data_IF_985907791040
#
_entry.id   IF_985907791040
#
_cell.length_a   1.000
_cell.length_b   1.000
_cell.length_c   1.000
_cell.angle_alpha   90.00
_cell.angle_beta   90.00
_cell.angle_gamma   90.00
#
_symmetry.space_group_name_H-M   'P 1'
#
loop_
_entity.id
_entity.type
_entity.pdbx_description
1 polymer ?
#
# COMPACT_ATOMS: atom_id res chain seq x y z
N UNK A 1 -5.16 8.46 8.46
CA UNK A 1 -4.78 6.64 8.88
C UNK A 1 -4.67 7.52 10.59
N UNK A 2 -3.86 8.38 11.04
CA UNK A 2 -3.63 9.27 12.81
C UNK A 2 -5.20 9.38 12.88
N UNK A 3 -5.73 10.05 12.09
CA UNK A 3 -6.97 10.66 12.43
C UNK A 3 -8.22 9.25 12.58
N UNK A 4 -8.12 8.22 12.07
CA UNK A 4 -9.19 7.19 13.00
C UNK A 4 -9.30 7.03 14.20
N UNK A 5 -7.27 6.33 14.31
CA UNK A 5 -7.00 6.00 15.76
C UNK A 5 -7.26 7.02 16.69
N UNK A 6 -7.13 8.32 16.53
CA UNK A 6 -7.44 9.75 17.60
C UNK A 6 -8.78 9.43 17.83
N UNK A 7 -9.60 9.75 16.77
CA UNK A 7 -11.07 9.36 16.63
C UNK A 7 -12.05 8.49 17.72
N UNK A 8 -11.04 7.35 17.69
CA UNK A 8 -11.63 6.01 18.22
C UNK A 8 -11.05 6.05 20.11
N UNK A 9 -9.57 6.58 20.21
CA UNK A 9 -9.77 7.05 21.33
C UNK A 9 -10.30 8.13 21.52
N UNK A 10 -10.53 9.12 21.38
CA UNK A 10 -11.71 9.87 21.80
C UNK A 10 -13.15 9.22 21.98
N UNK A 11 -14.01 8.36 21.10
CA UNK A 11 -14.92 7.83 21.56
C UNK A 11 -14.64 6.84 22.75
N UNK A 12 -13.75 6.44 23.00
CA UNK A 12 -13.32 5.50 24.11
C UNK A 12 -13.33 6.12 25.37
N UNK A 13 -12.75 7.41 25.35
CA UNK A 13 -12.52 8.39 26.41
C UNK A 13 -14.43 9.12 26.30
N UNK A 14 -15.01 9.37 25.32
CA UNK A 14 -16.89 9.63 25.93
C UNK A 14 -17.43 8.34 26.35
N UNK A 15 -17.37 7.24 26.16
CA UNK A 15 -18.07 6.20 26.47
C UNK A 15 -17.51 5.77 27.84
N UNK A 16 -15.96 5.72 28.45
CA UNK A 16 -15.83 5.91 29.44
C UNK A 16 -16.57 7.19 30.73
N UNK A 17 -16.47 8.53 30.13
CA UNK A 17 -17.15 9.54 30.67
C UNK A 17 -18.86 8.95 30.94
N UNK A 18 -19.47 8.40 29.84
CA UNK A 18 -20.94 8.15 30.20
C UNK A 18 -21.21 7.14 30.51
N UNK A 19 -19.82 5.69 30.88
CA UNK A 19 -20.16 5.48 32.47
C UNK A 19 -20.04 5.79 33.46
N UNK A 20 -19.16 6.78 33.94
CA UNK A 20 -19.15 7.30 35.22
C UNK A 20 -19.91 8.15 35.35
N UNK A 21 -20.95 8.44 34.44
CA UNK A 21 -22.15 9.33 34.75
C UNK A 21 -23.42 8.63 34.82
N UNK A 22 -23.38 7.30 33.87
CA UNK A 22 -24.20 6.17 34.44
C UNK A 22 -24.05 5.27 35.57
N UNK A 23 -22.85 5.50 36.52
CA UNK A 23 -23.11 4.70 37.59
C UNK A 23 -24.00 5.39 38.31
N UNK A 24 -24.59 6.47 38.87
CA UNK A 24 -25.71 7.13 39.67
C UNK A 24 -26.51 6.20 38.87
N UNK A 25 -27.21 6.02 37.74
CA UNK A 25 -28.11 5.70 37.28
C UNK A 25 -28.44 3.75 37.46
N UNK A 26 -29.54 3.98 38.13
CA UNK A 26 -30.14 2.50 38.48
C UNK A 26 -30.27 1.46 37.77
N UNK A 27 -29.93 1.63 36.51
CA UNK A 27 -30.42 0.89 35.27
C UNK A 27 -28.98 -0.02 34.79
N UNK A 28 -29.36 -1.05 34.66
CA UNK A 28 -28.34 -2.26 34.66
C UNK A 28 -27.99 -2.60 33.20
N UNK A 29 -29.19 -2.93 32.64
CA UNK A 29 -28.75 -2.73 30.99
C UNK A 29 -28.17 -1.86 30.16
N UNK A 30 -28.50 -0.32 30.85
CA UNK A 30 -27.32 0.82 30.24
C UNK A 30 -26.11 0.53 30.52
N UNK A 31 -25.48 0.11 32.20
CA UNK A 31 -24.35 -0.44 32.63
C UNK A 31 -23.47 -1.25 31.59
N UNK A 32 -24.72 -2.38 30.85
CA UNK A 32 -23.87 -3.55 30.40
C UNK A 32 -23.71 -2.82 29.00
N UNK A 33 -24.71 -2.29 28.38
CA UNK A 33 -24.25 -1.71 27.15
C UNK A 33 -23.28 -0.71 27.02
N UNK A 34 -23.05 0.20 27.92
CA UNK A 34 -21.46 1.04 28.12
C UNK A 34 -20.39 -0.02 28.17
N UNK A 35 -20.18 -0.75 28.83
CA UNK A 35 -19.58 -1.82 29.07
C UNK A 35 -19.39 -2.51 27.92
N UNK A 36 -19.56 -3.09 27.06
CA UNK A 36 -19.70 -3.83 25.78
C UNK A 36 -19.38 -2.81 24.75
N UNK A 37 -19.75 -1.58 24.47
CA UNK A 37 -19.43 -0.52 23.75
C UNK A 37 -17.93 -0.40 24.19
N UNK A 38 -17.27 -0.13 25.57
CA UNK A 38 -15.86 0.29 25.54
C UNK A 38 -15.30 -1.12 24.97
N UNK A 39 -16.10 -2.46 25.31
CA UNK A 39 -14.54 -3.37 24.94
C UNK A 39 -14.73 -3.34 23.30
N UNK A 40 -16.08 -3.01 22.59
CA UNK A 40 -16.15 -2.92 20.87
C UNK A 40 -15.34 -1.75 20.29
N UNK A 41 -15.04 -0.80 21.54
CA UNK A 41 -14.63 0.62 20.83
C UNK A 41 -12.95 -0.16 20.89
N UNK A 42 -12.61 -0.93 21.88
CA UNK A 42 -10.89 -1.36 22.48
C UNK A 42 -10.51 -2.13 20.89
N UNK A 43 -11.44 -3.28 20.80
CA UNK A 43 -11.28 -4.28 20.19
C UNK A 43 -11.39 -3.40 18.74
N UNK A 44 -11.63 -2.64 17.92
CA UNK A 44 -11.81 -1.62 16.79
C UNK A 44 -10.65 -1.06 17.20
N UNK A 45 -9.98 -0.63 17.91
CA UNK A 45 -8.81 0.09 17.97
C UNK A 45 -7.63 -0.65 17.77
N UNK A 46 -7.88 -1.63 17.91
CA UNK A 46 -6.58 -2.80 18.04
C UNK A 46 -6.61 -3.44 16.32
N UNK A 47 -7.88 -3.23 15.85
CA UNK A 47 -7.57 -3.58 14.70
C UNK A 47 -7.41 -2.69 13.58
N UNK A 48 -7.90 -1.34 13.95
CA UNK A 48 -7.09 -0.20 13.22
C UNK A 48 -5.89 0.10 13.14
N UNK A 49 -5.15 -0.07 14.05
CA UNK A 49 -3.16 -0.27 14.55
C UNK A 49 -2.57 -0.99 13.73
N UNK A 50 -3.71 -2.81 13.74
CA UNK A 50 -3.48 -3.98 13.19
C UNK A 50 -2.83 -3.11 11.59
N UNK A 51 -4.46 -2.76 10.87
CA UNK A 51 -4.48 -2.57 9.43
C UNK A 51 -3.31 -0.57 9.15
N UNK A 52 -3.03 -0.77 10.03
CA UNK A 52 -2.26 0.54 9.92
C UNK A 52 -0.93 0.93 9.45
N UNK A 53 -0.39 -0.46 10.85
CA UNK A 53 0.89 -1.26 10.52
C UNK A 53 1.20 -2.29 9.11
N UNK A 54 0.05 -2.79 8.60
CA UNK A 54 -0.03 -3.67 7.45
C UNK A 54 0.30 -2.99 6.45
N UNK A 55 -0.87 -1.30 6.34
CA UNK A 55 -0.74 -0.65 5.35
C UNK A 55 0.55 0.47 4.98
N UNK A 56 1.53 0.56 5.90
CA UNK A 56 2.94 0.81 5.99
C UNK A 56 3.82 0.14 5.64
N UNK A 57 3.78 -1.02 5.68
CA UNK A 57 4.71 -2.01 4.97
C UNK A 57 4.47 -2.65 3.90
N UNK A 58 2.90 -2.04 3.32
CA UNK A 58 2.62 -2.49 1.98
C UNK A 58 2.94 -1.09 1.21
N UNK A 59 2.78 -0.11 1.78
CA UNK A 59 4.13 1.31 1.23
C UNK A 59 5.19 0.86 1.11
N UNK A 60 5.32 0.33 1.93
CA UNK A 60 7.63 0.21 2.00
C UNK A 60 7.76 -0.39 0.61
N UNK A 61 7.06 -2.14 1.03
CA UNK A 61 7.13 -2.71 0.07
C UNK A 61 6.50 -2.34 -1.54
N UNK A 62 5.57 -1.39 -1.90
CA UNK A 62 5.06 -0.45 -3.19
C UNK A 62 6.59 0.34 -3.73
N UNK A 63 6.93 1.23 -2.31
CA UNK A 63 7.98 2.12 -2.79
C UNK A 63 9.23 1.45 -3.75
N UNK A 64 9.75 0.21 -2.57
CA UNK A 64 10.51 -0.36 -3.71
C UNK A 64 10.91 -1.29 -4.53
N UNK A 65 9.18 -2.03 -4.88
CA UNK A 65 8.91 -2.34 -6.20
C UNK A 65 9.05 -1.21 -7.08
N UNK A 66 8.80 0.01 -6.88
CA UNK A 66 8.48 1.21 -7.98
C UNK A 66 9.45 2.54 -7.52
N UNK A 67 10.48 2.46 -6.78
CA UNK A 67 11.50 2.91 -6.88
C UNK A 67 12.74 3.02 -7.88
N UNK A 68 12.96 1.24 -8.35
CA UNK A 68 13.90 1.05 -9.49
C UNK A 68 13.01 2.20 -11.15
N UNK A 69 14.32 2.75 -11.34
CA UNK A 69 14.52 3.05 -12.56
C UNK A 69 14.38 3.16 -13.90
N UNK A 70 13.07 2.36 -14.24
CA UNK A 70 13.43 1.30 -15.46
C UNK A 70 11.70 0.88 -15.60
N UNK A 71 11.73 0.51 -17.39
CA UNK A 71 10.13 0.31 -17.59
C UNK A 71 9.76 -0.91 -16.50
N UNK A 72 8.15 -1.49 -17.00
CA UNK A 72 7.82 -3.10 -16.33
C UNK A 72 8.32 -4.14 -16.99
N UNK A 73 8.85 -4.99 -16.50
CA UNK A 73 9.29 -6.24 -16.71
C UNK A 73 8.12 -6.70 -17.01
N UNK A 74 7.72 -6.99 -18.49
CA UNK A 74 6.58 -8.13 -19.15
C UNK A 74 6.80 -9.59 -18.17
N UNK A 75 7.64 -10.10 -17.72
CA UNK A 75 7.78 -10.96 -17.22
C UNK A 75 7.65 -11.33 -15.72
N UNK A 76 8.20 -10.38 -14.76
CA UNK A 76 7.94 -10.19 -13.69
C UNK A 76 7.30 -9.34 -13.03
N UNK A 77 7.02 -8.22 -13.83
CA UNK A 77 6.53 -6.70 -13.51
C UNK A 77 7.28 -6.14 -12.38
N UNK A 78 8.29 -5.90 -12.39
CA UNK A 78 9.12 -5.33 -12.00
C UNK A 78 9.93 -4.13 -12.46
N UNK A 79 10.15 -2.75 -12.37
CA UNK A 79 9.97 -1.69 -12.75
C UNK A 79 11.86 -1.87 -13.44
N UNK A 80 12.46 -3.09 -13.80
CA UNK A 80 14.09 -3.08 -13.47
C UNK A 80 14.54 -3.28 -15.07
N UNK A 81 13.31 -2.82 -16.35
CA UNK A 81 13.58 -3.23 -17.29
C UNK A 81 14.16 -1.73 -17.94
N UNK A 82 15.28 -2.27 -18.28
CA UNK A 82 16.53 -1.00 -18.62
C UNK A 82 16.90 -1.59 -20.26
N UNK A 83 17.22 -0.40 -21.22
CA UNK A 83 18.05 -0.58 -22.49
C UNK A 83 19.39 -0.63 -22.10
N UNK A 84 19.41 -1.87 -22.49
CA UNK A 84 20.95 -2.24 -22.30
C UNK A 84 22.13 -2.03 -24.26
N UNK A 85 21.19 -1.82 -25.14
CA UNK A 85 21.80 -1.53 -26.31
C UNK A 85 20.64 -0.96 -26.88
N UNK A 86 21.19 0.14 -27.93
CA UNK A 86 20.46 0.83 -29.09
C UNK A 86 21.46 0.37 -29.96
N UNK A 87 20.83 -0.50 -31.44
CA UNK A 87 21.12 -0.58 -32.65
C UNK A 87 20.37 -0.06 -34.21
N UNK A 88 21.00 0.74 -34.77
CA UNK A 88 19.64 0.88 -35.84
C UNK A 88 19.71 -0.57 -36.43
N UNK A 89 18.45 -1.17 -37.27
CA UNK A 89 17.79 -2.15 -38.03
C UNK A 89 19.26 -2.55 -38.92
N UNK A 90 19.15 -3.87 -39.46
CA UNK A 90 20.32 -3.97 -40.43
C UNK A 90 19.20 -4.31 -41.73
N UNK A 91 18.34 -4.16 -41.98
CA UNK A 91 18.07 -3.90 -43.46
C UNK A 91 16.94 -2.42 -43.47
N UNK A 92 16.36 -2.00 -42.31
CA UNK A 92 15.67 -0.48 -42.13
C UNK A 92 16.41 0.77 -41.45
N UNK A 93 17.49 0.43 -41.14
CA UNK A 93 18.38 1.59 -40.58
C UNK A 93 18.15 2.68 -41.05
N UNK A 94 18.42 2.67 -42.29
CA UNK A 94 18.57 3.59 -43.36
C UNK A 94 17.18 4.51 -43.12
N UNK A 95 16.14 4.02 -43.03
CA UNK A 95 14.33 4.48 -42.77
C UNK A 95 14.01 5.11 -41.30
N UNK A 96 15.09 5.15 -40.31
CA UNK A 96 15.29 5.78 -39.41
C UNK A 96 14.87 5.25 -38.05
N UNK A 97 14.41 3.38 -38.29
CA UNK A 97 14.02 2.06 -37.45
C UNK A 97 15.51 1.71 -36.86
N UNK A 98 15.07 1.78 -35.27
CA UNK A 98 15.93 1.03 -34.52
C UNK A 98 15.59 -0.05 -33.55
N UNK A 99 16.45 -0.49 -33.48
CA UNK A 99 16.29 -2.14 -32.51
C UNK A 99 17.23 -1.61 -31.00
N UNK A 100 16.01 -1.06 -30.08
CA UNK A 100 16.48 -1.67 -28.63
C UNK A 100 16.42 -2.72 -27.74
N UNK A 101 17.61 -3.23 -27.50
CA UNK A 101 17.40 -4.71 -26.38
C UNK A 101 17.11 -4.05 -25.11
N UNK A 102 16.30 -4.74 -24.08
CA UNK A 102 16.22 -4.31 -23.18
C UNK A 102 16.48 -5.33 -22.62
N UNK A 103 17.20 -5.35 -21.12
CA UNK A 103 17.14 -6.49 -19.97
C UNK A 103 16.20 -6.06 -18.87
N UNK A 104 15.93 -7.06 -17.81
CA UNK A 104 15.35 -6.93 -16.68
C UNK A 104 16.98 -7.12 -15.72
N UNK A 105 17.02 -6.07 -14.22
CA UNK A 105 18.31 -6.93 -13.97
C UNK A 105 17.68 -7.62 -12.86
N UNK A 106 16.69 -7.90 -12.57
CA UNK A 106 15.97 -8.69 -11.79
C UNK A 106 15.08 -10.44 -12.30
N UNK A 107 15.04 -10.41 -13.34
CA UNK A 107 15.07 -11.80 -13.85
C UNK A 107 15.49 -12.20 -15.27
N UNK A 108 16.70 -11.26 -15.60
CA UNK A 108 17.44 -11.56 -16.79
C UNK A 108 16.63 -11.63 -18.06
N UNK A 109 15.45 -11.40 -17.89
CA UNK A 109 14.46 -11.49 -18.96
C UNK A 109 14.89 -10.34 -20.51
N UNK A 110 15.52 -10.65 -21.36
CA UNK A 110 15.86 -9.41 -22.44
C UNK A 110 14.89 -9.63 -23.71
N UNK A 111 14.34 -9.09 -24.31
CA UNK A 111 13.63 -8.76 -25.77
C UNK A 111 14.30 -7.74 -26.17
N UNK A 112 14.33 -7.74 -28.04
CA UNK A 112 14.11 -6.60 -28.37
C UNK A 112 13.08 -5.81 -29.60
N UNK A 113 13.54 -4.45 -28.99
CA UNK A 113 11.87 -3.72 -29.13
C UNK A 113 12.35 -2.84 -30.57
N UNK A 114 11.49 -2.78 -31.73
CA UNK A 114 11.25 -2.08 -32.70
C UNK A 114 11.20 -0.79 -32.07
N UNK A 115 11.44 0.01 -32.36
CA UNK A 115 10.93 1.38 -32.61
C UNK A 115 11.31 1.79 -33.93
N UNK A 116 9.84 2.40 -35.09
CA UNK A 116 10.04 3.21 -35.77
C UNK A 116 9.66 4.43 -35.50
N UNK A 117 10.25 5.50 -36.54
CA UNK A 117 10.03 6.70 -36.47
C UNK A 117 8.72 7.09 -36.10
#
# INVERSE_FOLDING_TARGET
>A
MSDILSSVSTAISLATRLREIGKNIGDAEFKNLIADLNLELAESKMKVADLVSENAALKEKLASLTSATGEVCPKCNNRTYEIISTKPHEDMGDLGVIVRVYKCSTCDFSEPKLITP
#
